data_IF_599690735931
#
_entry.id   IF_599690735931
#
_cell.length_a   1.000
_cell.length_b   1.000
_cell.length_c   1.000
_cell.angle_alpha   90.00
_cell.angle_beta   90.00
_cell.angle_gamma   90.00
#
_symmetry.space_group_name_H-M   'P 1'
#
loop_
_entity.id
_entity.type
_entity.pdbx_description
1 polymer ?
#
# COMPACT_ATOMS: atom_id res chain seq x y z
N UNK A 1 -11.39 -16.69 -2.75
CA UNK A 1 -10.57 -16.98 -3.75
C UNK A 1 -9.55 -15.67 -3.26
N UNK A 2 -8.19 -15.84 -4.10
CA UNK A 2 -7.22 -15.28 -4.27
C UNK A 2 -7.26 -13.71 -4.30
N UNK A 3 -6.96 -12.70 -3.84
CA UNK A 3 -6.95 -11.37 -4.31
C UNK A 3 -5.90 -11.24 -5.50
N UNK A 4 -6.45 -10.95 -6.92
CA UNK A 4 -5.55 -10.64 -8.02
C UNK A 4 -5.62 -9.40 -8.43
N UNK A 5 -4.74 -8.59 -8.48
CA UNK A 5 -4.83 -6.97 -8.41
C UNK A 5 -5.71 -6.44 -9.40
N UNK A 6 -5.71 -7.22 -10.77
CA UNK A 6 -6.53 -7.05 -11.74
C UNK A 6 -7.83 -7.77 -11.83
N UNK A 7 -8.78 -7.60 -11.52
CA UNK A 7 -10.26 -8.33 -12.03
C UNK A 7 -11.36 -7.20 -12.70
N UNK A 8 -12.30 -8.35 -12.70
CA UNK A 8 -13.57 -7.81 -13.73
C UNK A 8 -14.67 -7.38 -12.84
N UNK A 9 -14.86 -8.10 -11.65
CA UNK A 9 -15.87 -7.67 -10.32
C UNK A 9 -15.14 -7.24 -9.06
N UNK A 10 -15.98 -6.70 -8.21
CA UNK A 10 -15.55 -5.88 -7.02
C UNK A 10 -15.12 -7.22 -6.42
N UNK A 11 -13.81 -7.65 -5.25
CA UNK A 11 -14.11 -8.73 -4.32
C UNK A 11 -12.92 -8.26 -3.07
N UNK A 12 -13.73 -9.06 -2.30
CA UNK A 12 -12.49 -8.74 -0.76
C UNK A 12 -11.12 -8.42 -0.90
N UNK A 13 -11.06 -7.33 -0.40
CA UNK A 13 -9.17 -7.73 -0.38
C UNK A 13 -8.94 -8.68 1.02
N UNK A 14 -7.64 -9.18 0.59
CA UNK A 14 -7.32 -10.03 1.83
C UNK A 14 -6.46 -9.47 2.63
N UNK A 15 -6.82 -8.63 3.27
CA UNK A 15 -5.65 -7.66 4.15
C UNK A 15 -5.99 -8.97 5.55
N UNK A 16 -5.36 -8.48 6.78
CA UNK A 16 -5.23 -9.00 8.30
C UNK A 16 -6.58 -8.31 8.74
N UNK A 17 -7.49 -9.62 9.58
CA UNK A 17 -8.64 -9.16 9.91
C UNK A 17 -8.75 -8.58 10.95
N UNK A 18 -8.14 -7.81 11.64
CA UNK A 18 -7.87 -6.88 12.65
C UNK A 18 -7.37 -5.16 11.90
N UNK A 19 -7.28 -4.87 11.10
CA UNK A 19 -6.65 -4.10 10.76
C UNK A 19 -7.79 -2.81 10.21
N UNK A 20 -8.32 -2.24 10.52
CA UNK A 20 -9.16 -1.09 10.94
C UNK A 20 -7.99 0.19 9.17
N UNK A 21 -8.59 -0.15 7.94
CA UNK A 21 -8.63 1.38 6.90
C UNK A 21 -8.54 2.59 7.23
N UNK A 22 -7.95 3.09 7.54
CA UNK A 22 -8.96 4.86 7.51
C UNK A 22 -8.08 5.61 6.23
N UNK A 23 -7.05 5.13 5.35
CA UNK A 23 -7.35 6.21 4.33
C UNK A 23 -6.52 4.91 3.03
N UNK A 24 -7.31 5.25 1.48
CA UNK A 24 -6.84 4.98 0.31
C UNK A 24 -6.69 5.52 -0.71
N UNK A 25 -5.32 4.97 -1.58
CA UNK A 25 -4.63 6.11 -2.27
C UNK A 25 -4.49 5.01 -3.62
N UNK A 26 -4.96 5.67 -5.07
CA UNK A 26 -4.31 4.94 -6.73
C UNK A 26 -3.79 5.35 -7.07
N UNK A 27 -2.50 4.91 -7.58
CA UNK A 27 -2.12 5.46 -9.18
C UNK A 27 -2.55 5.04 -10.06
N UNK A 28 -1.79 4.73 -11.22
CA UNK A 28 -1.83 4.30 -12.42
C UNK A 28 -2.43 2.61 -12.60
N UNK A 29 -0.90 2.00 -11.85
CA UNK A 29 -1.19 0.38 -11.58
C UNK A 29 -1.22 0.46 -9.94
N UNK A 30 -0.91 0.89 -9.08
CA UNK A 30 -0.69 0.44 -8.10
C UNK A 30 -1.45 0.97 -6.97
N UNK A 31 -1.91 0.50 -5.65
CA UNK A 31 -2.51 1.03 -4.69
C UNK A 31 -1.62 0.89 -3.13
N UNK A 32 -2.30 2.01 -2.43
CA UNK A 32 -2.04 2.07 -0.95
C UNK A 32 -3.01 2.49 -0.14
N UNK A 33 -2.41 1.53 1.20
CA UNK A 33 -4.02 2.29 2.05
C UNK A 33 -2.96 2.02 3.26
N UNK A 34 -3.77 3.20 4.01
CA UNK A 34 -3.32 3.84 5.74
C UNK A 34 -3.84 2.88 6.92
N UNK A 35 -3.65 2.08 7.63
CA UNK A 35 -4.52 1.48 8.25
C UNK A 35 -4.23 2.92 10.08
N UNK A 36 -5.95 2.87 10.75
CA UNK A 36 -5.76 3.46 11.45
C UNK A 36 -4.45 3.32 12.41
N UNK A 37 -3.78 2.03 12.80
CA UNK A 37 -2.70 2.00 13.45
C UNK A 37 -1.44 2.67 12.57
N UNK A 38 -1.58 3.63 11.36
CA UNK A 38 -0.73 4.16 11.19
C UNK A 38 0.18 3.13 10.32
N UNK A 39 0.08 2.09 9.91
CA UNK A 39 1.11 1.19 9.19
C UNK A 39 0.45 1.48 7.45
N UNK A 40 1.67 1.25 6.63
CA UNK A 40 0.98 1.72 5.21
C UNK A 40 1.49 -0.11 4.49
N UNK A 41 0.39 -0.43 3.72
CA UNK A 41 0.68 -1.18 2.53
C UNK A 41 0.24 -1.03 1.01
N UNK A 42 1.07 -1.08 0.55
CA UNK A 42 1.07 -1.34 -1.36
C UNK A 42 1.24 -2.28 -1.74
N UNK A 43 0.50 -2.19 -3.01
CA UNK A 43 0.72 -3.32 -3.61
C UNK A 43 0.41 -2.64 -5.82
N UNK A 44 0.69 -3.39 -6.57
CA UNK A 44 0.51 -3.95 -8.09
C UNK A 44 2.25 -3.41 -8.45
N UNK A 45 1.84 -2.57 -9.51
CA UNK A 45 2.98 -2.77 -10.16
C UNK A 45 4.35 -1.65 -9.70
N UNK A 46 5.17 -2.34 -9.80
CA UNK A 46 6.60 -1.66 -8.70
C UNK A 46 7.86 -1.42 -9.02
N UNK A 47 7.90 -1.03 -10.52
CA UNK A 47 9.04 -0.85 -11.39
C UNK A 47 9.79 -0.04 -11.30
N UNK A 48 8.84 1.03 -10.70
CA UNK A 48 9.88 2.10 -10.69
C UNK A 48 9.99 2.47 -9.46
N UNK A 49 9.88 1.46 -8.20
CA UNK A 49 10.19 1.76 -6.76
C UNK A 49 8.77 2.10 -5.75
N UNK A 50 7.97 2.86 -6.64
CA UNK A 50 6.46 3.06 -5.93
C UNK A 50 5.70 2.69 -4.36
N UNK A 51 6.45 1.02 -4.73
CA UNK A 51 5.57 0.45 -3.67
C UNK A 51 6.54 0.82 -2.16
N UNK A 52 7.35 1.00 -2.39
CA UNK A 52 8.34 1.52 -0.73
C UNK A 52 9.08 0.21 -0.48
N UNK A 53 9.12 -0.86 -1.30
CA UNK A 53 9.62 -2.19 -0.61
C UNK A 53 11.21 -2.23 -0.63
N UNK A 54 11.90 -1.23 -0.99
CA UNK A 54 13.39 -1.34 -1.16
C UNK A 54 13.60 -2.03 -1.97
N UNK A 55 12.82 -2.71 -3.24
CA UNK A 55 13.10 -2.83 -4.59
C UNK A 55 12.00 -2.64 -5.54
N UNK A 56 12.04 -3.19 -6.70
CA UNK A 56 11.64 -2.62 -8.33
C UNK A 56 10.67 -4.09 -8.51
N UNK A 57 9.79 -4.54 -7.41
CA UNK A 57 9.39 -5.62 -7.61
C UNK A 57 7.80 -6.10 -7.96
N UNK A 58 6.88 -6.14 -8.69
CA UNK A 58 5.56 -5.86 -8.28
C UNK A 58 5.19 -6.93 -7.14
N UNK A 59 3.94 -6.43 -6.62
CA UNK A 59 3.01 -7.16 -6.20
C UNK A 59 1.66 -7.36 -6.20
N UNK A 60 0.74 -8.52 -6.16
CA UNK A 60 -0.46 -9.19 -6.83
C UNK A 60 -1.13 -8.95 -5.20
N UNK A 61 -0.60 -8.62 -4.42
CA UNK A 61 -1.21 -8.72 -3.06
C UNK A 61 -0.53 -7.35 -2.14
N UNK A 62 -1.14 -6.85 -1.28
CA UNK A 62 -1.07 -6.22 -0.27
C UNK A 62 0.14 -6.66 0.34
N UNK A 63 1.31 -5.50 0.72
CA UNK A 63 2.41 -5.84 1.58
C UNK A 63 2.90 -4.62 2.40
N UNK A 64 2.87 -4.92 3.40
CA UNK A 64 3.74 -3.63 4.48
C UNK A 64 4.80 -3.16 3.80
N UNK A 65 4.56 -2.01 4.14
CA UNK A 65 6.33 -1.29 3.97
C UNK A 65 7.02 -1.45 5.06
N UNK A 66 7.64 -2.33 5.57
CA UNK A 66 8.71 -2.49 6.43
C UNK A 66 9.23 -1.27 7.10
N UNK A 67 9.76 -0.58 5.98
CA UNK A 67 11.02 0.19 6.19
C UNK A 67 9.93 1.00 7.16
N UNK A 68 8.62 1.97 7.34
CA UNK A 68 8.21 2.68 7.57
C UNK A 68 8.38 2.09 9.44
N UNK A 69 7.70 0.72 9.62
CA UNK A 69 7.79 0.33 11.28
C UNK A 69 8.93 0.12 11.78
N UNK A 70 10.55 -0.04 10.54
CA UNK A 70 11.30 -0.33 11.50
C UNK A 70 12.10 1.07 11.93
N UNK A 71 11.41 2.36 11.37
CA UNK A 71 11.64 3.54 11.66
C UNK A 71 10.74 4.13 12.69
N UNK A 72 10.04 3.24 12.98
CA UNK A 72 9.21 3.91 14.62
C UNK A 72 8.06 4.63 13.44
N UNK A 73 8.01 4.95 12.09
CA UNK A 73 7.25 6.29 11.55
C UNK A 73 5.56 5.83 11.12
N UNK A 74 4.48 6.80 11.91
CA UNK A 74 3.58 6.26 11.61
C UNK A 74 2.85 7.05 10.14
N UNK A 75 2.40 7.13 9.28
CA UNK A 75 1.93 7.16 8.31
C UNK A 75 0.21 7.92 8.40
N UNK A 76 0.31 8.95 8.20
CA UNK A 76 -1.26 9.96 8.43
C UNK A 76 -1.81 9.90 6.96
N UNK A 77 -0.99 10.31 5.92
CA UNK A 77 -2.05 10.60 5.02
C UNK A 77 -0.95 9.78 3.57
N UNK A 78 -1.67 9.18 2.51
CA UNK A 78 -0.75 8.96 1.54
C UNK A 78 -1.96 9.67 -0.05
N UNK A 79 -0.64 9.70 -0.75
CA UNK A 79 -1.33 10.09 -2.23
C UNK A 79 -0.64 9.30 -2.89
N UNK A 80 -0.88 8.98 -4.21
CA UNK A 80 -0.58 7.79 -5.08
C UNK A 80 -0.64 9.00 -7.04
N UNK A 81 0.16 9.33 -7.37
CA UNK A 81 0.40 9.57 -8.44
C UNK A 81 -0.03 8.38 -9.44
N UNK A 82 0.77 9.06 -10.88
CA UNK A 82 0.83 7.91 -12.02
C UNK A 82 1.99 6.91 -11.40
N UNK A 83 2.93 7.07 -11.36
CA UNK A 83 4.12 6.60 -10.82
C UNK A 83 4.80 6.59 -9.88
N UNK A 84 3.90 7.58 -8.65
CA UNK A 84 4.66 7.48 -7.29
C UNK A 84 3.69 7.11 -6.38
N UNK A 85 4.19 7.21 -5.40
CA UNK A 85 3.96 7.52 -3.85
C UNK A 85 4.17 8.49 -2.70
N UNK A 86 3.83 9.26 -2.73
CA UNK A 86 3.67 10.58 -0.93
C UNK A 86 3.45 9.82 -0.14
N UNK A 87 4.13 9.94 1.03
CA UNK A 87 3.51 10.00 2.24
C UNK A 87 3.71 10.76 3.16
N UNK A 88 2.51 11.31 3.87
CA UNK A 88 3.11 11.94 5.25
C UNK A 88 3.19 11.55 6.36
N UNK A 89 4.07 11.33 7.26
CA UNK A 89 4.63 10.50 8.74
C UNK A 89 4.49 11.74 9.80
N UNK A 90 4.40 10.64 10.81
CA UNK A 90 4.30 11.44 12.12
C UNK A 90 5.99 10.72 13.05
N UNK A 91 6.94 11.25 13.45
CA UNK A 91 7.87 11.13 13.88
C UNK A 91 7.25 10.23 15.96
#
# INVERSE_FOLDING_TARGET
AAFISIQAFPALLDLPQDLEVSKVSCGSRHTAVVTRGGELYTWGWGKYGQLGHRDNTSSDQPRRVEYLVAEGLRVEEVVCGPWTTYVCVLE
#
